data_IF_338974704510
#
_entry.id   IF_338974704510
#
_cell.length_a   1.000
_cell.length_b   1.000
_cell.length_c   1.000
_cell.angle_alpha   90.00
_cell.angle_beta   90.00
_cell.angle_gamma   90.00
#
_symmetry.space_group_name_H-M   'P 1'
#
loop_
_entity.id
_entity.type
_entity.pdbx_description
1 polymer ?
#
# COMPACT_ATOMS: atom_id res chain seq x y z
N UNK A 1 18.89 9.78 -16.07
CA UNK A 1 19.55 8.46 -15.89
C UNK A 1 19.57 8.68 -14.33
N UNK A 2 19.47 9.02 -13.60
CA UNK A 2 19.68 8.38 -11.82
C UNK A 2 18.63 6.90 -11.17
N UNK A 3 17.58 7.10 -12.00
CA UNK A 3 16.56 6.15 -11.80
C UNK A 3 16.87 4.42 -11.58
N UNK A 4 18.12 4.41 -12.74
CA UNK A 4 18.47 2.83 -12.42
C UNK A 4 18.87 2.37 -11.45
N UNK A 5 20.09 3.04 -10.97
CA UNK A 5 20.72 3.07 -9.83
C UNK A 5 20.41 2.84 -8.43
N UNK A 6 19.36 3.04 -8.09
CA UNK A 6 18.87 2.93 -6.79
C UNK A 6 17.75 2.38 -6.79
N UNK A 7 17.45 1.34 -7.63
CA UNK A 7 16.22 0.44 -7.46
C UNK A 7 16.59 -0.81 -6.34
N UNK A 8 17.90 -1.11 -6.10
CA UNK A 8 18.25 -2.00 -5.09
C UNK A 8 17.35 -1.93 -3.72
N UNK A 9 17.61 -0.34 -3.77
CA UNK A 9 17.11 0.75 -2.39
C UNK A 9 15.37 -0.17 -2.17
N UNK A 10 14.96 -0.24 -3.03
CA UNK A 10 13.44 -0.39 -3.15
C UNK A 10 12.85 -2.23 -2.98
N UNK A 11 13.95 -2.97 -3.28
CA UNK A 11 13.68 -4.59 -3.59
C UNK A 11 14.64 -5.33 -2.62
N UNK A 12 15.83 -5.28 -2.57
CA UNK A 12 16.64 -5.80 -1.77
C UNK A 12 16.60 -5.35 -0.12
N UNK A 13 17.13 -6.23 0.73
CA UNK A 13 16.70 -6.34 2.20
C UNK A 13 18.00 -5.34 2.43
N UNK A 14 18.10 -4.71 4.04
CA UNK A 14 19.02 -3.71 4.53
C UNK A 14 19.96 -4.98 4.41
N UNK A 15 21.44 -4.91 3.98
CA UNK A 15 22.58 -5.66 4.27
C UNK A 15 22.90 -6.16 5.60
N UNK A 16 22.81 -7.30 6.18
CA UNK A 16 23.16 -7.89 7.20
C UNK A 16 24.53 -7.59 8.04
N UNK A 17 25.26 -7.14 7.51
CA UNK A 17 26.66 -7.21 7.64
C UNK A 17 26.71 -5.33 7.37
N UNK A 18 26.86 -4.34 8.93
CA UNK A 18 26.99 -3.10 9.02
C UNK A 18 28.68 -2.71 8.59
N UNK A 19 29.01 -2.82 7.44
CA UNK A 19 30.41 -2.70 8.06
C UNK A 19 30.72 -3.02 6.00
N UNK A 20 31.80 -1.79 5.19
CA UNK A 20 32.36 -1.08 4.17
C UNK A 20 30.66 -0.53 3.72
N UNK A 21 30.29 -1.52 2.81
CA UNK A 21 29.10 -0.51 2.03
C UNK A 21 27.71 0.02 2.31
N UNK A 22 27.66 -0.30 3.70
CA UNK A 22 26.62 0.39 4.45
C UNK A 22 26.29 1.69 4.40
N UNK A 23 27.63 1.93 4.66
CA UNK A 23 27.59 3.53 4.86
C UNK A 23 26.88 3.95 3.43
N UNK A 24 26.74 3.71 2.33
CA UNK A 24 26.73 4.23 0.68
C UNK A 24 25.20 3.52 0.45
N UNK A 25 24.95 2.37 1.33
CA UNK A 25 23.33 2.15 1.27
C UNK A 25 22.62 2.81 1.88
N UNK A 26 23.28 2.90 3.44
CA UNK A 26 22.50 4.09 4.28
C UNK A 26 21.88 5.46 3.68
N UNK A 27 23.20 6.38 3.12
CA UNK A 27 22.73 7.33 2.46
C UNK A 27 21.57 7.56 1.12
N UNK A 28 22.06 6.20 0.29
CA UNK A 28 20.83 6.29 -1.08
C UNK A 28 19.42 5.83 -0.61
N UNK A 29 19.34 5.02 0.88
CA UNK A 29 18.26 4.69 1.26
C UNK A 29 17.65 6.31 1.98
N UNK A 30 18.44 7.40 2.68
CA UNK A 30 17.82 8.53 3.08
C UNK A 30 17.20 9.20 1.94
N UNK A 31 17.97 9.22 0.54
CA UNK A 31 17.92 10.11 -0.72
C UNK A 31 16.34 9.14 -1.43
N UNK A 32 16.10 8.16 -1.48
CA UNK A 32 15.29 7.70 -1.92
C UNK A 32 14.16 7.98 -1.02
N UNK A 33 14.20 7.78 0.05
CA UNK A 33 12.94 8.17 1.44
C UNK A 33 12.58 9.71 1.01
N UNK A 34 13.43 10.64 1.01
CA UNK A 34 13.02 12.02 0.44
C UNK A 34 12.37 11.84 -0.98
N UNK A 35 12.81 11.64 -1.78
CA UNK A 35 12.11 11.56 -3.20
C UNK A 35 10.69 10.75 -3.22
N UNK A 36 10.63 9.70 -2.27
CA UNK A 36 9.05 9.79 -1.73
C UNK A 36 8.44 10.44 -1.01
N UNK A 37 8.85 10.86 -0.03
CA UNK A 37 7.79 12.35 0.42
C UNK A 37 7.73 13.15 -0.23
N UNK A 38 8.78 13.68 -1.31
CA UNK A 38 8.53 14.30 -2.19
C UNK A 38 7.66 14.22 -3.23
N UNK A 39 7.28 13.02 -3.41
CA UNK A 39 5.98 12.92 -5.04
C UNK A 39 4.94 12.17 -4.10
N UNK A 40 4.54 12.01 -2.93
CA UNK A 40 3.76 11.82 -2.56
C UNK A 40 2.50 12.83 -2.20
N UNK A 41 0.99 13.05 -2.23
CA UNK A 41 0.27 14.32 -1.56
C UNK A 41 0.86 14.48 -0.72
N UNK A 42 0.33 15.70 0.37
CA UNK A 42 0.77 16.02 1.34
C UNK A 42 -0.08 15.16 2.32
N UNK A 43 -1.19 14.74 2.32
CA UNK A 43 -2.23 13.97 3.28
C UNK A 43 -1.66 12.78 3.18
N UNK A 44 -0.98 11.89 2.37
CA UNK A 44 -0.44 10.66 2.25
C UNK A 44 1.06 10.51 3.42
N UNK A 45 2.01 11.59 2.98
CA UNK A 45 3.33 11.63 3.53
C UNK A 45 3.04 11.77 4.90
N UNK A 46 1.96 12.08 6.22
CA UNK A 46 2.23 11.35 7.39
C UNK A 46 1.83 9.82 7.61
N UNK A 47 1.43 9.14 6.63
CA UNK A 47 1.19 7.44 7.05
C UNK A 47 2.25 7.03 6.59
N UNK A 48 3.64 7.62 6.04
CA UNK A 48 4.75 7.05 5.74
C UNK A 48 5.75 7.68 6.34
N UNK A 49 5.75 8.69 7.08
CA UNK A 49 6.70 9.09 7.74
C UNK A 49 7.59 8.50 8.83
N UNK A 50 6.71 7.34 9.48
CA UNK A 50 7.08 6.21 10.55
C UNK A 50 8.63 5.68 10.11
N UNK A 51 8.19 5.32 9.17
CA UNK A 51 9.16 4.05 8.82
C UNK A 51 10.56 5.17 8.17
N UNK A 52 11.66 4.08 8.84
CA UNK A 52 13.35 4.41 8.32
C UNK A 52 13.90 3.83 7.59
N UNK A 53 13.02 3.50 6.50
CA UNK A 53 13.37 2.59 5.40
C UNK A 53 12.41 2.73 4.05
N UNK A 54 13.20 3.88 2.91
CA UNK A 54 12.56 3.84 1.52
C UNK A 54 11.64 2.54 0.78
N UNK A 55 12.52 1.08 1.28
CA UNK A 55 11.85 -0.41 1.13
C UNK A 55 10.35 -0.11 1.57
N UNK A 56 10.28 0.06 3.07
CA UNK A 56 8.76 -0.52 3.65
C UNK A 56 8.10 0.76 3.56
N UNK A 57 8.42 2.09 3.37
CA UNK A 57 7.63 3.11 2.62
C UNK A 57 6.84 2.96 1.09
N UNK A 58 8.02 2.20 0.13
CA UNK A 58 7.59 2.16 -1.08
C UNK A 58 6.45 0.33 -1.09
N UNK A 59 6.74 -0.40 0.10
CA UNK A 59 5.96 -1.77 0.16
C UNK A 59 4.77 -1.26 0.45
N UNK A 60 4.60 -0.47 1.85
CA UNK A 60 3.21 0.16 2.45
C UNK A 60 2.43 0.56 0.95
N UNK A 61 2.93 1.92 0.52
CA UNK A 61 2.53 2.64 -0.66
C UNK A 61 1.80 1.74 -1.89
N UNK A 62 2.60 0.51 -2.28
CA UNK A 62 2.00 -0.34 -3.36
C UNK A 62 1.01 -0.69 -2.55
N UNK A 63 0.90 -1.76 -1.64
CA UNK A 63 0.04 -2.40 -1.11
C UNK A 63 -1.59 -1.86 -0.93
N UNK A 64 -1.39 -0.46 -0.65
CA UNK A 64 -2.49 0.48 0.08
C UNK A 64 -2.96 1.02 -1.55
N UNK A 65 -2.22 1.18 -2.37
CA UNK A 65 -2.32 1.99 -3.60
C UNK A 65 -2.20 1.71 -4.69
N UNK A 66 -1.27 0.35 -5.34
CA UNK A 66 -1.47 0.11 -6.16
C UNK A 66 -2.74 -1.16 -6.47
N UNK A 67 -3.25 -0.74 -7.94
CA UNK A 67 -4.04 -1.30 -8.72
C UNK A 67 -3.94 -2.88 -8.63
N UNK A 68 -2.98 -3.65 -8.44
CA UNK A 68 -2.66 -4.78 -8.40
C UNK A 68 -3.10 -5.67 -7.14
N UNK A 69 -3.22 -5.05 -6.15
CA UNK A 69 -3.86 -5.73 -5.01
C UNK A 69 -4.60 -4.04 -4.56
N UNK A 70 -6.44 -4.64 -4.62
CA UNK A 70 -7.31 -4.26 -5.32
C UNK A 70 -8.16 -3.88 -3.87
N UNK A 71 -7.08 -3.89 -2.37
CA UNK A 71 -7.59 -3.61 -1.36
C UNK A 71 -8.63 -2.80 -0.69
N UNK A 72 -8.70 -1.47 -1.45
CA UNK A 72 -9.55 -0.48 -1.41
C UNK A 72 -10.86 -1.30 -1.76
N UNK A 73 -11.07 -1.93 -2.87
CA UNK A 73 -12.31 -2.15 -3.16
C UNK A 73 -12.80 -3.32 -2.58
N UNK A 74 -12.07 -4.46 -2.36
CA UNK A 74 -12.13 -5.83 -1.65
C UNK A 74 -12.92 -4.95 0.02
N UNK A 75 -12.10 -4.15 0.55
CA UNK A 75 -13.18 -3.51 1.85
C UNK A 75 -14.28 -2.91 1.67
N UNK A 76 -14.38 -1.75 0.50
CA UNK A 76 -15.78 -1.79 -0.23
C UNK A 76 -16.48 -2.71 -0.43
N UNK A 77 -16.33 -3.89 -0.55
CA UNK A 77 -17.13 -4.94 -0.89
C UNK A 77 -17.22 -5.51 0.37
N UNK A 78 -16.54 -5.47 1.16
CA UNK A 78 -16.74 -6.34 2.75
C UNK A 78 -17.63 -5.04 3.31
N UNK A 79 -17.99 -3.74 3.52
CA UNK A 79 -18.24 -2.83 3.60
C UNK A 79 -19.80 -2.94 3.12
N UNK A 80 -19.94 -3.15 1.68
CA UNK A 80 -21.53 -3.16 1.26
C UNK A 80 -21.83 -4.46 1.45
N UNK A 81 -21.27 -5.54 1.90
CA UNK A 81 -22.10 -6.92 2.23
C UNK A 81 -22.22 -6.69 3.86
N UNK A 82 -21.20 -5.88 4.86
CA UNK A 82 -22.03 -5.70 5.90
C UNK A 82 -23.18 -4.63 6.20
N UNK A 83 -23.10 -3.90 5.31
CA UNK A 83 -24.83 -3.07 5.00
C UNK A 83 -25.86 -3.73 4.52
N UNK A 84 -25.69 -4.44 3.55
CA UNK A 84 -27.16 -5.43 3.51
C UNK A 84 -27.77 -6.25 4.50
N UNK A 85 -28.36 -5.29 5.31
CA UNK A 85 -29.59 -5.70 6.61
C UNK A 85 -30.93 -5.65 5.64
N UNK A 86 -31.79 -7.10 5.93
CA UNK A 86 -33.34 -7.40 5.62
C UNK A 86 -33.92 -6.56 5.50
N UNK A 87 -33.81 -5.56 6.28
CA UNK A 87 -34.71 -4.38 7.01
C UNK A 87 -36.49 -5.09 6.42
N UNK A 88 -37.30 -4.03 5.72
CA UNK A 88 -38.35 -4.59 5.44
C UNK A 88 -38.62 -5.43 4.01
N UNK A 89 -37.35 -5.79 3.49
CA UNK A 89 -37.65 -6.24 2.36
C UNK A 89 -37.70 -8.12 2.62
N UNK A 90 -38.84 -8.67 1.63
CA UNK A 90 -39.03 -9.49 1.68
C UNK A 90 -38.31 -10.26 1.30
N UNK A 91 -38.16 -11.73 2.18
CA UNK A 91 -36.66 -12.83 2.12
C UNK A 91 -35.86 -12.89 1.02
N UNK A 92 -37.03 -13.24 -0.14
CA UNK A 92 -36.77 -12.96 -1.58
C UNK A 92 -35.51 -12.04 -2.09
N UNK A 93 -35.87 -10.97 -1.70
CA UNK A 93 -35.42 -9.63 -2.32
C UNK A 93 -34.39 -9.58 -1.33
N UNK A 94 -33.95 -9.41 -0.36
CA UNK A 94 -33.10 -9.74 0.36
C UNK A 94 -31.92 -10.61 -0.55
N UNK A 95 -31.95 -11.78 -0.21
CA UNK A 95 -31.14 -12.76 -1.11
C UNK A 95 -30.64 -12.48 -2.55
N UNK A 96 -31.68 -12.20 -3.20
CA UNK A 96 -31.13 -11.57 -4.45
C UNK A 96 -30.18 -10.48 -4.45
N UNK A 97 -30.43 -9.45 -3.50
CA UNK A 97 -29.47 -8.44 -3.04
C UNK A 97 -27.80 -8.92 -2.49
N UNK A 98 -27.82 -9.84 -1.85
CA UNK A 98 -26.72 -10.73 -1.58
C UNK A 98 -26.26 -11.64 -1.95
N UNK A 99 -27.01 -12.07 -2.96
CA UNK A 99 -26.09 -12.76 -4.42
C UNK A 99 -25.29 -12.20 -4.95
N UNK A 100 -26.35 -10.52 -5.56
CA UNK A 100 -25.52 -9.93 -6.82
C UNK A 100 -24.26 -9.00 -6.50
N UNK A 101 -24.25 -9.00 -4.96
CA UNK A 101 -23.12 -7.98 -4.50
C UNK A 101 -22.11 -9.16 -4.33
N UNK A 102 -22.03 -10.29 -3.78
CA UNK A 102 -21.01 -11.86 -3.84
C UNK A 102 -20.36 -12.08 -5.22
N UNK A 103 -21.67 -12.05 -6.23
CA UNK A 103 -21.38 -12.48 -7.48
C UNK A 103 -20.24 -11.12 -8.14
N UNK A 104 -19.99 -10.09 -7.80
CA UNK A 104 -19.28 -9.00 -8.08
C UNK A 104 -18.14 -8.47 -7.80
#
# INVERSE_FOLDING_TARGET
MAGHMKKYILEEDEPTEKKGIYAAWDEDNYIVMSWIMNSVESHIAPTIAYYTKAKDMWSFLRKTYSHATNVVKILQLEEELCNIRQRDQDLSQYFATLIAAYER
#
